data_IF_458567890618
#
_entry.id   IF_458567890618
#
_cell.length_a   1.000
_cell.length_b   1.000
_cell.length_c   1.000
_cell.angle_alpha   90.00
_cell.angle_beta   90.00
_cell.angle_gamma   90.00
#
_symmetry.space_group_name_H-M   'P 1'
#
loop_
_entity.id
_entity.type
_entity.pdbx_description
1 polymer ?
#
# COMPACT_ATOMS: atom_id res chain seq x y z
N UNK A 1 -25.17 -21.57 -31.43
CA UNK A 1 -25.65 -20.55 -32.78
C UNK A 1 -24.03 -20.73 -33.40
N UNK A 2 -22.84 -20.32 -33.22
CA UNK A 2 -21.60 -20.42 -34.15
C UNK A 2 -21.47 -21.77 -34.35
N UNK A 3 -22.02 -22.95 -33.93
CA UNK A 3 -21.73 -23.91 -35.06
C UNK A 3 -22.95 -24.31 -35.73
N UNK A 4 -23.61 -23.87 -35.34
CA UNK A 4 -24.73 -24.07 -36.50
C UNK A 4 -24.61 -23.03 -37.89
N UNK A 5 -24.08 -21.81 -37.74
CA UNK A 5 -23.61 -21.10 -39.21
C UNK A 5 -23.07 -21.46 -39.61
N UNK A 6 -21.62 -22.30 -39.13
CA UNK A 6 -20.34 -23.17 -39.76
C UNK A 6 -20.78 -24.36 -39.99
N UNK A 7 -21.73 -25.02 -39.83
CA UNK A 7 -22.49 -26.13 -40.36
C UNK A 7 -23.26 -25.76 -41.22
N UNK A 8 -24.19 -24.81 -41.51
CA UNK A 8 -24.73 -24.95 -42.59
C UNK A 8 -24.32 -24.48 -43.84
N UNK A 9 -23.54 -23.33 -43.84
CA UNK A 9 -22.59 -22.74 -44.72
C UNK A 9 -21.36 -23.55 -45.87
N UNK A 10 -21.11 -25.00 -45.02
CA UNK A 10 -20.20 -26.07 -45.14
C UNK A 10 -19.08 -25.55 -45.60
N UNK A 11 -18.73 -24.29 -44.56
CA UNK A 11 -17.07 -23.83 -44.37
C UNK A 11 -16.25 -23.97 -43.74
N UNK A 12 -15.31 -24.24 -43.25
CA UNK A 12 -13.98 -24.60 -42.28
C UNK A 12 -14.73 -24.67 -41.09
N UNK A 13 -14.57 -24.83 -40.23
CA UNK A 13 -15.30 -25.38 -38.63
C UNK A 13 -13.90 -25.03 -37.59
N UNK A 14 -13.55 -23.43 -37.11
CA UNK A 14 -13.12 -23.12 -36.26
C UNK A 14 -13.95 -23.84 -34.76
N UNK A 15 -12.57 -23.74 -33.79
CA UNK A 15 -13.19 -24.18 -32.61
C UNK A 15 -13.19 -22.75 -31.61
N UNK A 16 -14.26 -22.45 -31.13
CA UNK A 16 -14.36 -21.53 -30.44
C UNK A 16 -14.28 -22.16 -28.79
N UNK A 17 -12.98 -20.81 -28.27
CA UNK A 17 -12.39 -21.42 -27.01
C UNK A 17 -13.15 -20.33 -26.11
N UNK A 18 -13.21 -20.16 -24.88
CA UNK A 18 -13.91 -19.09 -23.85
C UNK A 18 -12.86 -19.17 -22.88
N UNK A 19 -12.83 -18.05 -22.32
CA UNK A 19 -11.77 -17.72 -20.70
C UNK A 19 -12.56 -16.66 -20.52
N UNK A 20 -12.27 -16.99 -18.56
CA UNK A 20 -13.13 -15.28 -17.89
C UNK A 20 -12.31 -14.12 -18.48
N UNK A 21 -13.53 -13.15 -18.02
CA UNK A 21 -12.66 -11.92 -18.23
C UNK A 21 -11.80 -11.27 -17.31
N UNK A 22 -10.76 -10.55 -17.62
CA UNK A 22 -10.71 -9.69 -16.70
C UNK A 22 -11.03 -9.03 -15.75
N UNK A 23 -11.61 -8.49 -14.23
CA UNK A 23 -11.60 -7.59 -13.72
C UNK A 23 -10.40 -7.49 -12.58
N UNK A 24 -10.67 -6.17 -12.42
CA UNK A 24 -9.47 -5.59 -11.59
C UNK A 24 -10.33 -4.89 -10.31
N UNK A 25 -9.85 -4.92 -9.08
CA UNK A 25 -10.15 -4.40 -7.64
C UNK A 25 -10.16 -2.58 -8.09
N UNK A 26 -11.18 -1.75 -7.68
CA UNK A 26 -10.91 0.13 -7.74
C UNK A 26 -10.99 0.15 -9.48
N UNK A 27 -11.78 -0.61 -9.66
CA UNK A 27 -11.83 -0.32 -11.70
C UNK A 27 -12.92 -0.42 -11.88
N UNK A 28 -13.57 0.12 -13.03
CA UNK A 28 -15.00 -0.17 -13.94
C UNK A 28 -14.21 -0.41 -15.38
N UNK A 29 -14.51 -2.04 -15.86
CA UNK A 29 -14.02 -2.12 -17.14
C UNK A 29 -15.47 -1.87 -18.34
N UNK A 30 -16.57 -1.73 -17.53
CA UNK A 30 -17.80 -1.69 -18.68
C UNK A 30 -17.40 -0.69 -19.58
N UNK A 31 -17.50 -1.04 -20.63
CA UNK A 31 -17.05 0.16 -21.86
C UNK A 31 -18.43 1.26 -21.71
N UNK A 32 -19.70 0.80 -21.62
CA UNK A 32 -20.56 2.11 -21.12
C UNK A 32 -20.22 2.90 -19.96
N UNK A 33 -19.54 2.30 -18.98
CA UNK A 33 -19.20 2.83 -17.71
C UNK A 33 -17.73 3.90 -17.76
N UNK A 34 -17.03 3.65 -18.79
CA UNK A 34 -15.65 4.19 -19.31
C UNK A 34 -16.25 5.34 -19.97
N UNK A 35 -17.43 4.81 -21.06
CA UNK A 35 -17.64 6.08 -21.94
C UNK A 35 -18.69 7.16 -20.58
N UNK A 36 -19.45 6.82 -20.05
CA UNK A 36 -19.88 8.11 -19.36
C UNK A 36 -18.74 8.84 -18.27
N UNK A 37 -17.82 8.07 -17.81
CA UNK A 37 -16.34 8.85 -17.03
C UNK A 37 -16.10 10.15 -17.85
N UNK A 38 -15.92 9.52 -19.48
CA UNK A 38 -15.50 10.43 -20.36
C UNK A 38 -16.43 11.45 -20.66
N UNK A 39 -17.71 11.18 -20.97
CA UNK A 39 -18.70 12.23 -21.23
C UNK A 39 -19.02 13.03 -20.28
N UNK A 40 -19.13 12.56 -19.20
CA UNK A 40 -19.34 13.48 -17.92
C UNK A 40 -18.10 14.27 -17.78
N UNK A 41 -17.11 14.31 -18.43
CA UNK A 41 -16.19 14.98 -17.81
C UNK A 41 -15.62 14.25 -16.00
N UNK A 42 -15.57 13.30 -15.92
CA UNK A 42 -15.29 12.82 -14.28
C UNK A 42 -13.89 12.37 -14.48
N UNK A 43 -13.11 12.10 -15.54
CA UNK A 43 -11.79 12.12 -16.67
C UNK A 43 -11.29 13.24 -17.59
N UNK A 44 -10.12 13.42 -18.07
CA UNK A 44 -9.73 14.19 -18.84
C UNK A 44 -9.87 14.05 -20.08
N UNK A 45 -10.35 12.39 -20.31
CA UNK A 45 -10.15 11.78 -21.66
C UNK A 45 -10.27 10.11 -21.52
N UNK A 46 -10.11 9.80 -22.91
CA UNK A 46 -9.47 8.16 -23.13
C UNK A 46 -8.55 7.65 -22.56
N UNK A 47 -7.24 8.68 -22.90
CA UNK A 47 -6.41 8.29 -22.32
C UNK A 47 -5.67 9.17 -20.58
N UNK A 48 -6.80 9.64 -20.27
CA UNK A 48 -6.51 9.93 -18.19
C UNK A 48 -5.60 8.79 -17.77
N UNK A 49 -4.54 9.19 -17.33
CA UNK A 49 -3.76 8.19 -16.48
C UNK A 49 -4.32 7.68 -15.52
N UNK A 50 -6.00 7.86 -14.69
CA UNK A 50 -6.67 7.11 -14.27
C UNK A 50 -7.42 6.39 -14.99
N UNK A 51 -7.48 6.49 -15.87
CA UNK A 51 -8.49 5.11 -17.00
C UNK A 51 -7.80 4.13 -16.98
N UNK A 52 -8.16 2.80 -16.98
CA UNK A 52 -7.74 1.53 -17.28
C UNK A 52 -7.67 0.79 -18.59
N UNK A 53 -7.51 1.84 -19.43
CA UNK A 53 -7.24 1.98 -20.98
C UNK A 53 -6.20 1.68 -21.57
N UNK A 54 -5.44 1.28 -22.09
CA UNK A 54 -4.17 1.05 -22.57
C UNK A 54 -3.64 2.24 -23.00
N UNK A 55 -4.50 3.10 -23.37
CA UNK A 55 -3.80 4.77 -23.50
C UNK A 55 -3.76 5.34 -22.22
N UNK A 56 -4.66 5.13 -21.19
CA UNK A 56 -4.14 5.85 -20.26
C UNK A 56 -2.95 5.39 -19.28
N UNK A 57 -2.45 3.98 -19.57
CA UNK A 57 -1.92 3.09 -18.54
C UNK A 57 -0.16 3.46 -19.39
N UNK A 58 -0.49 3.85 -20.40
CA UNK A 58 0.94 4.18 -21.37
C UNK A 58 0.84 5.45 -21.23
N UNK A 59 0.21 6.91 -21.00
CA UNK A 59 0.38 7.63 -20.07
C UNK A 59 0.80 8.16 -18.91
N UNK A 60 0.26 6.99 -17.82
CA UNK A 60 1.04 7.09 -17.21
C UNK A 60 2.20 6.39 -16.37
N UNK A 61 2.47 5.62 -17.57
CA UNK A 61 3.94 5.48 -17.48
C UNK A 61 3.98 3.63 -17.40
N UNK A 62 3.19 3.24 -17.59
CA UNK A 62 3.16 1.33 -17.59
C UNK A 62 3.87 1.14 -18.46
N UNK A 63 4.56 0.21 -18.82
CA UNK A 63 5.15 -0.20 -19.98
C UNK A 63 4.95 -1.28 -20.50
N UNK A 64 4.99 -1.69 -21.85
CA UNK A 64 3.88 -2.86 -22.37
C UNK A 64 4.67 -4.24 -22.01
N UNK A 65 5.96 -3.90 -21.28
CA UNK A 65 6.80 -5.21 -20.67
C UNK A 65 5.98 -5.56 -19.15
N UNK A 66 5.67 -4.39 -18.57
CA UNK A 66 5.16 -4.97 -17.18
C UNK A 66 3.56 -5.41 -17.17
N UNK A 67 3.29 -4.98 -18.72
CA UNK A 67 1.50 -5.18 -18.80
C UNK A 67 1.43 -6.84 -19.23
N UNK A 68 2.33 -7.22 -20.49
CA UNK A 68 2.23 -8.70 -20.95
C UNK A 68 3.00 -9.81 -19.40
N UNK A 69 3.68 -9.39 -18.58
CA UNK A 69 4.18 -9.81 -17.33
C UNK A 69 3.30 -9.84 -16.52
N UNK A 70 2.04 -8.95 -16.11
CA UNK A 70 1.06 -8.91 -15.63
C UNK A 70 0.05 -10.27 -16.13
N UNK A 71 -0.21 -10.13 -17.16
CA UNK A 71 -1.42 -11.06 -17.77
C UNK A 71 -0.91 -12.37 -17.98
N UNK A 72 0.67 -12.88 -17.54
CA UNK A 72 1.67 -14.26 -17.66
C UNK A 72 1.03 -14.05 -16.48
N UNK A 73 1.09 -13.63 -15.11
CA UNK A 73 0.92 -13.81 -13.69
C UNK A 73 -0.57 -14.48 -13.33
N UNK A 74 -1.46 -13.49 -13.64
CA UNK A 74 -3.17 -13.65 -14.04
C UNK A 74 -3.42 -15.27 -14.53
N UNK A 75 -2.52 -15.29 -15.92
CA UNK A 75 -2.85 -16.96 -16.66
C UNK A 75 -4.50 -16.53 -17.00
N UNK A 76 -4.77 -17.70 -17.49
CA UNK A 76 -6.34 -17.86 -18.52
C UNK A 76 -6.84 -18.91 -17.46
N UNK A 77 -8.24 -18.82 -16.95
CA UNK A 77 -8.85 -19.43 -16.22
C UNK A 77 -9.97 -19.31 -17.03
N UNK A 78 -11.37 -20.33 -16.64
CA UNK A 78 -12.68 -20.36 -17.31
C UNK A 78 -13.45 -19.64 -16.01
N UNK A 79 -13.01 -19.59 -14.94
CA UNK A 79 -13.75 -18.89 -13.71
C UNK A 79 -13.60 -17.35 -13.64
N UNK A 80 -14.52 -16.85 -13.28
CA UNK A 80 -14.46 -15.42 -13.14
C UNK A 80 -13.97 -15.10 -11.46
N UNK A 81 -12.97 -14.05 -11.24
CA UNK A 81 -12.18 -13.66 -10.49
C UNK A 81 -12.00 -12.09 -10.74
N UNK A 82 -11.93 -11.30 -9.57
CA UNK A 82 -11.27 -10.09 -9.46
C UNK A 82 -9.99 -10.38 -9.36
N UNK A 83 -8.91 -9.70 -9.47
CA UNK A 83 -7.50 -9.53 -9.36
C UNK A 83 -7.50 -8.16 -9.15
N UNK A 84 -6.33 -7.81 -8.00
CA UNK A 84 -6.25 -7.03 -6.58
C UNK A 84 -5.49 -6.29 -8.20
N UNK A 85 -5.70 -4.74 -7.90
CA UNK A 85 -4.89 -3.61 -8.44
C UNK A 85 -3.48 -3.51 -8.10
N UNK A 86 -3.44 -4.27 -6.71
CA UNK A 86 -1.73 -4.02 -6.17
C UNK A 86 -1.05 -5.11 -7.04
N UNK A 87 -1.52 -6.29 -7.46
CA UNK A 87 -0.82 -6.89 -8.46
C UNK A 87 -0.36 -6.41 -10.07
N UNK A 88 -1.26 -5.55 -10.49
CA UNK A 88 -0.70 -4.67 -11.47
C UNK A 88 0.47 -3.45 -11.17
N UNK A 89 0.49 -2.74 -9.88
CA UNK A 89 1.03 -1.77 -9.36
C UNK A 89 2.31 -2.53 -9.01
N UNK A 90 2.50 -4.13 -8.80
CA UNK A 90 3.29 -4.66 -8.31
C UNK A 90 4.52 -4.96 -9.36
N UNK A 91 4.04 -5.48 -10.19
CA UNK A 91 4.46 -5.84 -11.16
C UNK A 91 5.34 -4.48 -12.61
N UNK A 92 4.36 -3.75 -12.65
CA UNK A 92 5.32 -2.34 -13.02
C UNK A 92 6.17 -1.37 -11.97
N UNK A 93 6.58 -1.82 -10.29
CA UNK A 93 7.04 -2.07 -10.27
C UNK A 93 8.29 -2.33 -10.11
N UNK A 94 8.59 -3.76 -9.82
CA UNK A 94 9.56 -4.73 -10.64
C UNK A 94 10.12 -4.31 -11.91
N UNK A 95 9.13 -4.18 -13.10
CA UNK A 95 9.78 -3.74 -14.37
C UNK A 95 10.56 -2.28 -14.54
N UNK A 96 10.20 -0.95 -13.52
CA UNK A 96 10.40 0.22 -13.47
C UNK A 96 12.04 0.41 -11.90
N UNK A 97 12.08 -0.81 -11.75
CA UNK A 97 13.07 -1.02 -10.60
C UNK A 97 14.50 -1.22 -11.51
N UNK A 98 14.44 -2.11 -12.51
CA UNK A 98 15.89 -2.70 -13.25
C UNK A 98 16.01 -1.51 -14.48
N UNK A 99 14.81 -0.37 -14.78
CA UNK A 99 14.77 0.19 -16.03
C UNK A 99 15.11 1.44 -16.16
N UNK A 100 14.31 2.48 -14.58
CA UNK A 100 14.65 3.56 -14.81
C UNK A 100 15.68 3.69 -13.67
N UNK A 101 16.45 4.97 -14.42
CA UNK A 101 17.45 5.70 -13.63
C UNK A 101 16.89 6.22 -12.62
N UNK A 102 17.54 6.51 -11.30
CA UNK A 102 17.54 7.10 -10.45
C UNK A 102 17.52 8.50 -10.29
N UNK A 103 17.09 9.83 -9.91
CA UNK A 103 17.20 11.02 -9.64
C UNK A 103 16.27 11.45 -8.16
N UNK A 104 16.95 13.40 -8.14
CA UNK A 104 16.20 13.37 -6.81
C UNK A 104 15.35 14.63 -7.43
N UNK A 105 14.26 14.53 -6.55
CA UNK A 105 13.18 15.56 -6.79
C UNK A 105 12.69 15.76 -5.16
N UNK A 106 11.90 16.93 -5.13
CA UNK A 106 11.55 17.76 -3.81
C UNK A 106 9.96 17.70 -4.29
N UNK A 107 9.10 17.20 -3.51
CA UNK A 107 7.58 17.27 -4.06
C UNK A 107 7.04 18.03 -2.94
N UNK A 108 7.39 18.09 -1.19
CA UNK A 108 6.69 19.35 -0.82
C UNK A 108 8.35 19.88 -0.01
N UNK A 109 8.85 21.11 -1.20
CA UNK A 109 9.97 21.51 -0.35
C UNK A 109 10.18 22.20 1.17
N UNK A 110 10.61 21.52 1.83
CA UNK A 110 10.97 22.68 3.10
C UNK A 110 12.52 23.08 2.78
N UNK A 111 12.80 24.30 3.20
CA UNK A 111 14.70 25.32 2.95
C UNK A 111 15.06 24.57 4.11
N UNK A 112 16.51 24.49 3.57
CA UNK A 112 17.62 24.41 4.56
C UNK A 112 19.01 25.19 4.22
N UNK A 113 19.78 26.14 5.27
CA UNK A 113 20.53 26.90 4.83
C UNK A 113 21.84 26.51 5.48
N UNK A 114 22.92 26.10 5.04
CA UNK A 114 23.99 25.11 5.74
C UNK A 114 24.81 26.72 6.02
N UNK A 115 25.01 26.80 7.58
CA UNK A 115 25.66 28.03 8.08
C UNK A 115 26.50 28.05 7.63
N UNK A 116 27.55 27.05 7.98
CA UNK A 116 28.91 26.84 8.08
C UNK A 116 29.52 26.52 6.17
N UNK A 117 28.64 26.39 5.43
CA UNK A 117 29.33 26.21 4.09
C UNK A 117 30.01 27.78 3.34
N UNK A 118 30.50 27.83 2.57
CA UNK A 118 30.79 28.78 1.95
C UNK A 118 30.40 29.23 1.24
N UNK A 119 30.09 31.12 1.02
CA UNK A 119 29.17 31.74 0.69
C UNK A 119 29.40 31.06 -0.92
N UNK A 120 28.58 31.65 -1.69
CA UNK A 120 28.69 31.39 -3.68
C UNK A 120 29.59 29.99 -3.67
N UNK A 121 29.75 29.43 -3.12
CA UNK A 121 30.50 27.74 -3.28
C UNK A 121 29.53 26.83 -4.27
N UNK A 122 29.91 26.12 -5.23
CA UNK A 122 29.52 24.44 -5.85
C UNK A 122 29.84 23.93 -5.87
N UNK A 123 29.61 22.76 -4.76
CA UNK A 123 30.52 21.43 -5.19
C UNK A 123 29.52 20.55 -6.05
N UNK A 124 30.01 19.68 -6.71
CA UNK A 124 29.39 18.79 -7.39
C UNK A 124 30.06 17.05 -7.01
N UNK A 125 28.60 16.56 -6.74
CA UNK A 125 28.73 14.97 -5.91
C UNK A 125 28.60 14.36 -6.90
N UNK A 126 29.02 12.72 -7.31
CA UNK A 126 28.49 12.00 -8.21
C UNK A 126 27.67 10.72 -7.82
N UNK A 127 26.46 10.58 -8.46
CA UNK A 127 25.62 9.79 -7.96
C UNK A 127 25.13 8.58 -8.93
N UNK A 128 25.29 7.23 -9.00
CA UNK A 128 24.52 6.57 -10.26
C UNK A 128 23.39 6.77 -10.10
N UNK A 129 23.13 6.46 -11.55
CA UNK A 129 21.72 6.37 -11.72
C UNK A 129 21.09 5.31 -11.51
N UNK A 130 21.92 4.24 -11.25
CA UNK A 130 21.55 2.95 -11.25
C UNK A 130 22.40 2.43 -9.78
N UNK A 131 21.92 2.60 -8.73
CA UNK A 131 22.72 2.20 -7.60
C UNK A 131 23.48 0.90 -7.35
N UNK A 132 22.92 -0.19 -7.78
CA UNK A 132 23.48 -1.37 -7.96
C UNK A 132 24.39 -1.76 -8.86
N UNK A 133 24.37 -1.20 -10.35
CA UNK A 133 25.07 -1.26 -11.43
C UNK A 133 25.43 0.22 -11.38
N UNK A 134 26.17 1.06 -11.14
CA UNK A 134 27.37 2.39 -11.05
C UNK A 134 27.75 2.36 -12.23
N UNK A 135 28.32 1.19 -12.96
CA UNK A 135 28.80 1.23 -14.59
C UNK A 135 27.67 1.65 -15.45
N UNK A 136 26.18 1.82 -15.68
CA UNK A 136 25.62 2.12 -16.07
C UNK A 136 25.65 3.65 -16.21
N UNK A 137 25.81 4.71 -15.50
CA UNK A 137 26.48 5.55 -15.61
C UNK A 137 25.60 6.69 -14.37
N UNK A 138 26.70 7.72 -13.90
CA UNK A 138 26.73 8.37 -12.85
C UNK A 138 26.18 9.73 -13.28
N UNK A 139 25.63 10.81 -12.82
CA UNK A 139 25.46 11.90 -12.77
C UNK A 139 26.12 13.28 -11.57
N UNK A 140 26.27 14.19 -12.07
CA UNK A 140 26.75 15.31 -11.57
C UNK A 140 25.77 16.17 -10.94
N UNK A 141 25.69 16.23 -9.33
CA UNK A 141 24.53 16.74 -8.59
C UNK A 141 25.47 18.14 -8.19
N UNK A 142 24.75 19.34 -8.09
CA UNK A 142 25.64 20.27 -7.18
C UNK A 142 24.34 20.28 -6.08
N UNK A 143 25.75 20.49 -5.46
CA UNK A 143 25.61 20.80 -3.66
C UNK A 143 25.96 22.56 -3.65
N UNK A 144 25.24 22.97 -2.43
CA UNK A 144 24.95 24.54 -2.23
C UNK A 144 24.97 24.65 -0.61
N UNK A 145 25.29 26.04 -0.24
CA UNK A 145 25.00 26.29 1.11
C UNK A 145 23.33 26.79 0.91
N UNK A 146 22.25 26.20 0.28
CA UNK A 146 20.62 26.34 -0.36
C UNK A 146 20.36 24.71 -0.81
N UNK A 147 19.77 24.47 -0.02
CA UNK A 147 19.18 23.00 -0.04
C UNK A 147 17.74 22.99 0.26
N UNK A 148 16.67 21.99 -0.59
CA UNK A 148 15.42 21.69 -0.16
C UNK A 148 15.32 20.16 -0.23
N UNK A 149 15.03 19.84 0.74
CA UNK A 149 14.17 18.56 1.18
C UNK A 149 12.28 18.72 1.25
N UNK A 150 12.32 16.82 1.25
CA UNK A 150 10.72 17.18 1.73
C UNK A 150 10.38 17.79 3.24
N UNK A 151 9.49 18.01 3.19
CA UNK A 151 8.96 18.60 4.36
C UNK A 151 8.72 17.58 5.34
N UNK A 152 8.39 16.15 5.09
CA UNK A 152 7.92 14.97 5.74
C UNK A 152 8.99 14.32 6.42
N UNK A 153 10.37 15.32 5.88
CA UNK A 153 11.38 14.63 6.36
C UNK A 153 12.11 15.47 7.50
N UNK A 154 11.27 16.22 7.97
CA UNK A 154 11.38 17.15 9.10
C UNK A 154 10.59 16.89 10.02
N UNK A 155 10.69 16.80 11.40
CA UNK A 155 9.58 17.11 12.72
C UNK A 155 10.33 17.64 13.72
N UNK A 156 9.89 18.38 14.68
CA UNK A 156 10.40 19.35 15.50
C UNK A 156 10.05 18.78 17.11
N UNK A 157 9.09 17.72 16.60
CA UNK A 157 8.83 16.67 18.29
C UNK A 157 9.03 15.50 17.51
N UNK A 158 9.85 15.46 17.33
CA UNK A 158 9.95 13.22 16.49
C UNK A 158 9.29 12.06 17.68
N UNK A 159 8.38 11.47 16.92
CA UNK A 159 8.28 10.21 17.72
C UNK A 159 9.80 9.13 18.10
N UNK A 160 9.71 8.54 19.27
CA UNK A 160 10.66 7.37 19.51
C UNK A 160 11.49 6.83 18.34
N UNK A 161 10.96 6.29 17.08
CA UNK A 161 11.05 5.88 16.17
C UNK A 161 11.21 6.58 14.87
N UNK A 162 11.34 7.72 15.00
CA UNK A 162 12.17 8.76 14.12
C UNK A 162 13.06 8.99 13.75
N UNK A 163 13.95 8.51 12.33
CA UNK A 163 15.49 8.22 12.21
C UNK A 163 15.59 9.67 10.65
N UNK A 164 14.65 10.32 10.57
CA UNK A 164 14.86 11.98 9.84
C UNK A 164 15.22 13.00 10.89
N UNK A 165 15.17 14.02 9.77
CA UNK A 165 15.63 15.59 10.92
C UNK A 165 14.89 15.79 11.85
N UNK A 166 15.55 16.48 12.45
CA UNK A 166 14.94 16.86 14.03
C UNK A 166 15.72 17.92 14.32
N UNK A 167 15.36 18.70 15.26
CA UNK A 167 15.98 19.71 16.07
C UNK A 167 17.48 19.11 17.10
N UNK A 168 18.74 19.05 17.03
CA UNK A 168 19.79 18.55 17.35
C UNK A 168 20.12 17.30 16.94
N UNK A 169 19.38 16.38 15.40
CA UNK A 169 19.53 15.02 15.49
C UNK A 169 20.73 15.24 13.80
N UNK A 170 21.33 14.42 13.52
CA UNK A 170 22.20 14.41 12.45
C UNK A 170 21.21 13.36 11.19
N UNK A 171 21.40 13.66 10.01
CA UNK A 171 20.68 13.21 9.02
C UNK A 171 22.17 13.00 7.95
N UNK A 172 21.75 12.20 7.13
CA UNK A 172 22.88 11.60 5.93
C UNK A 172 22.00 12.73 4.32
N UNK A 173 22.31 13.18 4.02
CA UNK A 173 21.84 13.49 2.54
C UNK A 173 22.38 12.95 1.88
N UNK A 174 21.54 11.98 0.68
CA UNK A 174 21.99 11.13 -0.31
C UNK A 174 22.91 11.44 -0.69
N UNK A 175 23.76 11.00 -0.99
CA UNK A 175 25.27 10.49 -2.22
C UNK A 175 26.39 11.67 -1.78
N UNK A 176 25.85 12.99 -0.62
CA UNK A 176 26.36 14.12 -0.28
C UNK A 176 27.47 13.78 1.15
N UNK A 177 26.86 14.70 2.31
CA UNK A 177 27.53 14.43 3.62
C UNK A 177 26.35 14.38 4.81
N UNK A 178 26.89 14.41 5.72
CA UNK A 178 25.59 14.63 7.51
C UNK A 178 25.73 16.17 7.31
N UNK A 179 24.61 16.40 8.09
CA UNK A 179 24.17 17.36 8.11
C UNK A 179 22.98 17.43 9.45
N UNK A 180 23.35 18.40 10.62
CA UNK A 180 22.83 18.48 11.69
C UNK A 180 21.49 20.11 11.63
N UNK A 181 20.33 20.16 12.51
CA UNK A 181 19.59 21.08 12.35
C UNK A 181 20.01 21.67 13.72
N UNK A 182 20.15 22.94 13.67
CA UNK A 182 20.18 24.07 14.99
C UNK A 182 18.88 24.85 15.09
N UNK A 183 18.37 25.12 14.14
CA UNK A 183 17.53 26.25 14.71
C UNK A 183 16.40 26.35 13.33
N UNK A 184 15.37 26.07 13.48
CA UNK A 184 13.67 26.14 13.21
C UNK A 184 13.29 27.60 12.97
N UNK A 185 13.06 27.97 11.58
CA UNK A 185 12.65 28.99 11.26
C UNK A 185 11.12 28.96 10.86
N UNK A 186 10.06 30.02 11.79
CA UNK A 186 8.71 29.50 11.62
C UNK A 186 8.12 30.74 11.23
N UNK A 187 7.27 31.15 10.37
CA UNK A 187 6.18 32.11 10.05
C UNK A 187 5.70 32.64 10.64
N UNK A 188 4.53 33.98 10.65
CA UNK A 188 3.66 34.26 11.51
C UNK A 188 2.73 33.24 12.07
N UNK A 189 2.31 32.34 10.68
CA UNK A 189 1.21 31.38 11.39
C UNK A 189 1.52 29.90 12.63
N UNK A 190 3.27 29.97 12.79
CA UNK A 190 4.06 28.95 13.39
C UNK A 190 4.06 27.89 12.50
N UNK A 191 3.94 27.79 10.87
CA UNK A 191 4.31 26.91 10.09
C UNK A 191 5.91 27.06 9.79
N UNK A 192 7.44 25.64 9.60
CA UNK A 192 7.90 25.81 9.61
C UNK A 192 8.32 25.96 8.06
N UNK A 193 9.28 27.25 7.91
CA UNK A 193 9.79 27.72 6.77
C UNK A 193 10.72 27.06 6.16
N UNK A 194 11.65 27.39 7.24
CA UNK A 194 13.78 27.22 7.00
C UNK A 194 13.66 26.59 8.01
N UNK A 195 15.18 26.02 7.76
CA UNK A 195 15.52 25.33 8.52
C UNK A 195 17.25 25.45 8.70
N UNK A 196 18.16 26.02 9.77
CA UNK A 196 19.08 26.58 9.80
C UNK A 196 20.34 25.33 10.15
N UNK A 197 21.12 24.77 9.40
CA UNK A 197 21.71 23.18 9.73
C UNK A 197 23.47 23.76 9.56
N UNK A 198 24.31 22.66 9.98
CA UNK A 198 25.35 22.57 9.89
C UNK A 198 25.78 21.48 8.65
N UNK A 199 26.47 21.77 8.14
CA UNK A 199 27.45 19.72 7.54
C UNK A 199 28.40 19.68 8.12
N UNK A 200 29.08 18.29 7.76
CA UNK A 200 30.27 17.93 8.13
C UNK A 200 30.65 17.49 6.92
N UNK A 201 32.46 18.80 7.26
CA UNK A 201 33.20 18.68 5.61
C UNK A 201 33.79 16.98 5.92
N UNK A 202 34.44 16.20 6.92
CA UNK A 202 34.89 15.40 6.81
C UNK A 202 33.99 13.80 6.58
N UNK A 203 32.71 13.96 6.50
CA UNK A 203 31.68 13.55 5.94
C UNK A 203 31.15 13.46 4.43
N UNK A 204 32.08 14.03 3.94
CA UNK A 204 31.88 13.44 2.05
C UNK A 204 31.60 12.30 1.66
N UNK A 205 30.97 12.00 1.16
CA UNK A 205 30.43 10.48 0.49
C UNK A 205 29.21 10.24 1.60
N UNK A 206 29.05 10.77 2.55
CA UNK A 206 27.57 10.22 3.65
C UNK A 206 28.27 9.45 4.37
N UNK A 207 29.22 9.23 4.87
CA UNK A 207 30.14 8.26 5.76
C UNK A 207 30.96 9.57 7.07
N UNK A 208 30.62 9.65 7.97
CA UNK A 208 32.40 10.25 8.69
C UNK A 208 32.89 9.30 9.29
N UNK A 209 34.47 9.59 9.09
CA UNK A 209 35.54 8.98 9.62
C UNK A 209 35.37 8.58 11.31
N UNK A 210 34.99 9.49 12.13
CA UNK A 210 34.49 8.61 13.77
C UNK A 210 33.68 7.95 13.96
N UNK A 211 33.14 6.63 12.93
CA UNK A 211 32.27 5.87 12.93
C UNK A 211 30.99 5.75 13.23
N UNK A 212 30.29 7.34 13.48
CA UNK A 212 29.42 7.63 14.26
C UNK A 212 28.45 7.10 13.05
N UNK A 213 27.16 6.07 14.02
CA UNK A 213 26.04 5.69 12.99
C UNK A 213 25.15 6.83 12.72
N UNK A 214 24.60 7.18 11.48
CA UNK A 214 23.81 7.66 11.31
C UNK A 214 22.55 7.17 10.49
N UNK A 215 21.16 6.75 11.31
CA UNK A 215 20.42 5.96 10.26
C UNK A 215 19.65 6.33 9.79
N UNK A 216 19.35 7.48 9.15
CA UNK A 216 18.68 8.87 8.81
C UNK A 216 19.21 8.41 7.21
N UNK A 217 18.20 9.05 6.05
CA UNK A 217 18.89 9.28 5.13
C UNK A 217 17.94 10.18 4.29
N UNK A 218 17.96 11.36 3.67
CA UNK A 218 16.59 12.04 2.97
C UNK A 218 17.53 12.45 1.81
N UNK A 219 16.91 12.63 0.48
CA UNK A 219 16.86 12.88 -0.85
C UNK A 219 16.95 14.52 -0.71
N UNK A 220 17.54 15.05 -1.58
CA UNK A 220 17.64 16.49 -1.31
C UNK A 220 17.67 17.15 -2.88
N UNK A 221 17.60 18.83 -3.27
CA UNK A 221 18.28 19.30 -4.32
C UNK A 221 18.67 20.38 -3.71
N UNK A 222 19.99 21.15 -5.03
CA UNK A 222 20.51 22.56 -4.92
C UNK A 222 19.32 23.42 -4.98
N UNK A 223 18.62 23.92 -4.60
CA UNK A 223 17.93 25.59 -4.29
C UNK A 223 18.19 26.23 -5.59
N UNK A 224 19.07 26.84 -5.77
CA UNK A 224 19.49 27.43 -6.65
C UNK A 224 19.94 27.50 -8.21
N UNK A 225 20.14 25.97 -7.94
CA UNK A 225 20.55 25.32 -9.50
C UNK A 225 18.91 24.13 -10.03
N UNK A 226 18.12 23.80 -9.08
CA UNK A 226 17.23 23.05 -9.25
C UNK A 226 16.30 23.93 -10.40
N UNK A 227 15.54 22.62 -11.09
CA UNK A 227 14.35 22.61 -11.81
C UNK A 227 12.65 22.45 -11.48
N UNK A 228 12.14 23.50 -11.30
CA UNK A 228 10.55 23.51 -11.64
C UNK A 228 10.04 22.60 -12.27
N UNK A 229 8.83 22.00 -12.15
CA UNK A 229 8.27 20.99 -12.60
C UNK A 229 6.85 21.08 -11.94
N UNK A 230 5.82 20.81 -12.56
CA UNK A 230 4.08 20.34 -12.19
C UNK A 230 4.39 18.66 -12.64
N UNK A 231 4.26 18.44 -11.05
CA UNK A 231 3.62 16.37 -10.69
C UNK A 231 2.93 16.27 -10.53
N UNK A 232 2.00 14.83 -11.34
CA UNK A 232 0.57 14.92 -11.00
C UNK A 232 0.91 12.98 -10.73
N UNK A 233 0.40 13.76 -9.13
CA UNK A 233 0.30 12.40 -8.11
C UNK A 233 -1.21 11.61 -8.05
N UNK A 234 -1.09 10.44 -8.96
CA UNK A 234 -2.42 9.52 -9.42
C UNK A 234 -2.64 8.78 -8.13
N UNK A 235 -3.71 8.74 -7.54
CA UNK A 235 -4.25 6.98 -6.65
C UNK A 235 -5.55 6.61 -7.44
N UNK A 236 -6.02 5.65 -6.46
CA UNK A 236 -7.33 4.63 -7.25
C UNK A 236 -8.33 5.70 -8.05
N UNK A 237 -8.47 5.20 -9.01
CA UNK A 237 -10.07 6.57 -9.63
C UNK A 237 -11.34 5.99 -8.32
N UNK A 238 -11.42 4.66 -7.92
CA UNK A 238 -12.27 4.40 -7.01
C UNK A 238 -11.96 4.32 -5.64
N UNK A 239 -12.65 4.47 -4.42
CA UNK A 239 -12.59 4.23 -3.09
C UNK A 239 -12.74 3.21 -2.83
N UNK A 240 -13.36 1.96 -3.03
CA UNK A 240 -13.80 1.00 -3.21
C UNK A 240 -13.72 -0.49 -3.80
N UNK A 241 -13.25 -1.37 -3.48
CA UNK A 241 -12.84 -2.66 -4.54
C UNK A 241 -13.68 -2.70 -5.58
N UNK A 242 -14.43 -2.90 -5.18
CA UNK A 242 -15.76 -2.99 -6.00
C UNK A 242 -16.97 -2.07 -6.33
N UNK A 243 -16.40 -0.90 -7.52
CA UNK A 243 -17.19 0.23 -7.56
C UNK A 243 -18.83 -0.37 -7.98
N UNK A 244 -18.72 -1.24 -8.76
CA UNK A 244 -20.27 -1.54 -9.12
C UNK A 244 -21.13 -2.23 -8.38
N UNK A 245 -21.11 -2.58 -7.32
CA UNK A 245 -21.72 -3.45 -5.98
C UNK A 245 -22.47 -2.60 -5.36
N UNK A 246 -23.18 -1.10 -6.25
CA UNK A 246 -24.12 -0.74 -5.43
C UNK A 246 -24.83 0.37 -6.61
N UNK A 247 -25.95 1.29 -6.25
CA UNK A 247 -26.75 1.86 -7.13
C UNK A 247 -26.07 2.88 -8.70
N UNK A 248 -24.74 3.51 -7.79
CA UNK A 248 -24.34 4.62 -8.99
C UNK A 248 -22.86 4.14 -8.36
N UNK A 249 -22.21 3.73 -9.50
CA UNK A 249 -20.68 3.75 -9.02
C UNK A 249 -20.00 4.80 -9.08
N UNK A 250 -20.82 5.89 -9.69
CA UNK A 250 -19.80 7.54 -9.42
C UNK A 250 -19.52 7.99 -8.43
N UNK A 251 -20.94 7.80 -7.19
CA UNK A 251 -20.48 7.86 -6.19
C UNK A 251 -19.31 7.70 -5.03
N UNK A 252 -18.69 6.20 -5.74
CA UNK A 252 -17.37 5.93 -5.43
C UNK A 252 -16.49 6.13 -5.95
N UNK A 253 -16.86 7.24 -6.48
CA UNK A 253 -15.19 8.03 -7.31
C UNK A 253 -14.48 8.68 -6.03
N UNK A 254 -12.81 8.26 -6.15
CA UNK A 254 -12.18 9.07 -5.23
C UNK A 254 -11.73 10.21 -5.80
N UNK A 255 -12.11 11.25 -4.39
CA UNK A 255 -12.18 12.46 -4.96
C UNK A 255 -10.53 13.30 -4.86
N UNK A 256 -9.55 12.34 -4.23
CA UNK A 256 -7.81 12.46 -3.76
C UNK A 256 -7.32 11.37 -5.40
N UNK A 257 -8.17 10.90 -6.00
CA UNK A 257 -7.62 10.31 -7.16
C UNK A 257 -6.66 11.13 -8.26
N UNK A 258 -6.48 12.37 -7.84
CA UNK A 258 -5.23 13.18 -8.87
C UNK A 258 -4.86 14.63 -8.02
N UNK A 259 -3.95 14.47 -7.54
CA UNK A 259 -3.44 15.64 -6.69
C UNK A 259 -2.15 16.87 -7.78
N UNK A 260 -1.92 17.73 -7.72
CA UNK A 260 -0.70 18.07 -8.85
C UNK A 260 -0.63 19.62 -7.64
N UNK A 261 0.82 18.99 -7.90
CA UNK A 261 1.81 19.79 -7.18
C UNK A 261 3.07 20.34 -7.63
N UNK A 262 3.50 21.58 -7.80
CA UNK A 262 5.24 22.02 -7.93
C UNK A 262 6.22 21.63 -7.52
N UNK A 263 6.88 20.80 -8.04
CA UNK A 263 8.31 20.22 -7.70
C UNK A 263 9.38 20.64 -8.08
N UNK A 264 10.72 20.33 -7.42
CA UNK A 264 11.45 20.67 -7.03
C UNK A 264 12.85 19.47 -8.23
N UNK A 265 13.63 19.63 -8.94
CA UNK A 265 13.99 18.73 -9.07
C UNK A 265 15.68 18.82 -9.21
N UNK A 266 16.33 17.79 -9.29
CA UNK A 266 17.22 18.17 -10.41
C UNK A 266 18.18 18.93 -11.14
N UNK A 267 19.32 19.31 -11.75
CA UNK A 267 19.36 20.09 -13.14
C UNK A 267 19.19 19.12 -14.00
N UNK A 268 19.73 17.92 -14.03
CA UNK A 268 19.76 17.07 -15.44
C UNK A 268 18.07 17.04 -15.81
N UNK A 269 17.51 17.02 -14.94
CA UNK A 269 15.89 16.90 -15.37
C UNK A 269 15.62 17.83 -16.74
N UNK A 270 15.95 19.13 -16.42
CA UNK A 270 15.73 20.49 -17.53
C UNK A 270 16.09 19.74 -19.01
N UNK A 271 16.08 18.54 -19.06
CA UNK A 271 16.39 17.92 -20.91
C UNK A 271 15.73 16.79 -20.66
N UNK A 272 14.65 16.16 -19.51
CA UNK A 272 13.76 15.12 -19.38
C UNK A 272 13.43 14.81 -20.76
N UNK A 273 13.12 13.94 -21.75
CA UNK A 273 12.23 13.81 -23.15
C UNK A 273 10.84 13.18 -22.44
N UNK A 274 9.75 13.50 -23.48
CA UNK A 274 8.45 12.46 -23.14
C UNK A 274 8.37 11.54 -22.89
N UNK A 275 7.62 10.97 -22.57
CA UNK A 275 7.64 9.22 -22.35
C UNK A 275 8.76 8.46 -21.38
N UNK A 276 10.25 9.28 -21.27
CA UNK A 276 10.89 9.02 -20.08
C UNK A 276 10.52 8.74 -18.71
N UNK A 277 11.37 7.79 -18.34
CA UNK A 277 11.06 7.31 -16.58
C UNK A 277 11.80 7.41 -16.13
N UNK A 278 11.82 7.73 -14.58
CA UNK A 278 12.65 8.02 -13.46
C UNK A 278 11.89 7.17 -12.36
N UNK A 279 13.15 6.77 -11.30
CA UNK A 279 12.54 6.79 -9.92
C UNK A 279 13.31 8.23 -9.35
N UNK A 280 12.06 8.88 -8.58
CA UNK A 280 12.49 10.04 -7.65
C UNK A 280 12.73 9.27 -6.42
N UNK A 281 13.87 9.09 -5.96
CA UNK A 281 14.44 8.62 -4.81
C UNK A 281 13.11 8.76 -3.79
N UNK A 282 13.10 7.80 -3.04
CA UNK A 282 12.41 7.50 -1.84
C UNK A 282 10.80 7.67 -2.20
N UNK A 283 10.41 8.72 -3.49
CA UNK A 283 9.27 9.18 -3.95
C UNK A 283 8.62 7.68 -4.33
N UNK A 284 8.87 7.29 -5.64
CA UNK A 284 8.15 6.28 -6.38
C UNK A 284 8.90 6.49 -8.14
N UNK A 285 8.22 5.86 -9.27
CA UNK A 285 7.93 5.94 -10.18
C UNK A 285 7.66 7.02 -11.16
N UNK A 286 8.00 7.95 -11.51
CA UNK A 286 7.48 8.48 -12.40
C UNK A 286 8.15 9.18 -14.25
N UNK A 287 6.76 9.29 -14.84
CA UNK A 287 7.06 9.58 -16.46
C UNK A 287 6.84 10.66 -17.14
N UNK A 288 7.49 11.13 -17.49
CA UNK A 288 7.72 12.67 -18.49
C UNK A 288 6.23 12.22 -19.46
N UNK A 289 4.32 13.46 -19.06
CA UNK A 289 3.79 13.40 -20.13
C UNK A 289 4.21 13.56 -21.49
N UNK A 290 3.47 13.34 -22.12
CA UNK A 290 3.20 13.66 -23.30
C UNK A 290 3.02 15.48 -23.79
N UNK A 291 2.52 16.04 -23.00
CA UNK A 291 2.22 16.98 -22.92
C UNK A 291 3.44 18.12 -21.98
N UNK A 292 4.51 16.95 -21.77
CA UNK A 292 5.13 18.63 -21.13
C UNK A 292 5.99 18.83 -22.49
N UNK A 293 6.14 20.17 -22.01
CA UNK A 293 7.30 21.33 -23.37
C UNK A 293 8.24 21.61 -22.55
N UNK A 294 9.48 21.63 -23.16
CA UNK A 294 10.85 22.57 -22.41
C UNK A 294 11.05 23.44 -22.15
N UNK A 295 10.02 24.66 -23.02
CA UNK A 295 9.35 25.87 -23.23
C UNK A 295 8.44 26.69 -22.18
N UNK A 296 7.29 25.00 -21.78
CA UNK A 296 6.32 25.84 -21.09
C UNK A 296 6.10 25.17 -19.69
N UNK A 297 7.16 24.28 -19.38
CA UNK A 297 7.39 23.33 -18.06
C UNK A 297 7.52 22.41 -17.97
N UNK A 298 8.01 21.58 -17.20
CA UNK A 298 7.83 20.20 -17.42
C UNK A 298 6.93 19.32 -16.79
N UNK A 299 6.12 18.34 -17.24
CA UNK A 299 5.32 17.75 -16.78
C UNK A 299 5.43 16.21 -16.32
N UNK A 300 5.16 15.71 -14.99
CA UNK A 300 5.52 14.58 -14.79
C UNK A 300 4.15 13.86 -14.07
N UNK A 301 3.91 12.76 -14.57
CA UNK A 301 2.80 11.82 -13.71
C UNK A 301 3.90 11.01 -12.97
N UNK A 302 3.18 11.02 -11.75
CA UNK A 302 3.58 9.32 -10.93
C UNK A 302 2.93 8.06 -11.58
N UNK A 303 3.61 7.39 -11.75
CA UNK A 303 3.15 5.66 -12.60
C UNK A 303 2.66 5.19 -11.36
N UNK A 304 3.54 5.26 -9.98
CA UNK A 304 3.37 3.85 -9.01
C UNK A 304 4.50 4.52 -7.78
N UNK A 305 3.39 4.10 -6.86
CA UNK A 305 4.30 4.74 -5.65
C UNK A 305 5.42 3.50 -5.54
N UNK A 306 6.91 4.14 -4.22
CA UNK A 306 7.38 2.62 -4.30
C UNK A 306 6.60 2.18 -2.84
N UNK A 307 6.92 0.85 -2.56
CA UNK A 307 6.36 -0.29 -1.28
C UNK A 307 6.46 0.61 -0.24
N UNK A 308 5.61 1.09 0.13
CA UNK A 308 5.44 1.94 1.55
C UNK A 308 5.06 0.71 2.34
N UNK A 309 6.35 0.30 3.29
CA UNK A 309 6.03 -0.75 4.78
C UNK A 309 5.09 0.35 5.59
N UNK A 310 5.08 1.38 5.79
CA UNK A 310 4.82 2.86 6.32
C UNK A 310 3.44 3.47 6.56
N UNK A 311 2.89 3.35 5.04
CA UNK A 311 1.61 3.78 4.97
C UNK A 311 0.48 2.78 5.53
N UNK A 312 1.05 1.31 6.23
CA UNK A 312 0.53 0.23 6.62
C UNK A 312 0.05 0.87 8.61
N UNK A 313 0.94 1.89 9.05
CA UNK A 313 0.97 2.14 9.93
C UNK A 313 0.68 3.64 10.78
N UNK A 314 0.25 4.37 9.35
CA UNK A 314 -0.08 5.85 9.76
C UNK A 314 -1.57 5.97 9.21
N UNK A 315 -1.99 4.95 8.61
CA UNK A 315 -3.61 4.61 8.34
C UNK A 315 -4.00 4.39 9.39
N UNK A 316 -3.13 4.05 10.85
CA UNK A 316 -4.23 3.89 11.87
C UNK A 316 -3.75 5.23 12.90
N UNK A 317 -3.79 6.13 12.49
CA UNK A 317 -3.44 7.44 13.17
C UNK A 317 -4.55 8.62 12.58
N UNK A 318 -5.85 8.82 13.10
CA UNK A 318 -6.57 9.50 12.96
C UNK A 318 -6.47 11.19 12.72
N UNK A 319 -6.43 11.97 11.65
CA UNK A 319 -6.25 12.95 11.73
C UNK A 319 -7.82 13.28 12.08
N UNK A 320 -7.95 14.72 12.74
CA UNK A 320 -9.59 15.31 13.07
C UNK A 320 -9.93 15.83 12.40
N UNK A 321 -11.34 15.81 12.18
CA UNK A 321 -12.00 17.25 11.32
C UNK A 321 -13.61 16.83 11.97
N UNK A 322 -14.29 17.57 12.12
CA UNK A 322 -15.49 17.55 13.09
C UNK A 322 -16.76 16.78 12.31
N UNK A 323 -17.22 15.91 13.09
CA UNK A 323 -18.79 15.17 12.97
C UNK A 323 -19.38 15.69 13.95
N UNK A 324 -20.74 16.16 13.69
CA UNK A 324 -22.04 16.01 14.35
C UNK A 324 -22.42 14.68 14.65
N UNK A 325 -22.28 14.74 16.17
CA UNK A 325 -22.91 13.34 16.49
C UNK A 325 -24.10 12.59 16.62
N UNK A 326 -24.07 11.45 15.82
CA UNK A 326 -25.03 10.36 15.98
C UNK A 326 -24.13 9.45 17.08
N UNK A 327 -24.75 8.94 18.19
CA UNK A 327 -24.30 8.08 19.46
C UNK A 327 -23.48 7.32 19.29
N UNK A 328 -22.40 6.95 19.30
CA UNK A 328 -21.83 5.87 19.10
C UNK A 328 -22.29 4.89 20.55
N UNK A 329 -21.80 3.46 19.87
CA UNK A 329 -21.90 2.28 20.73
C UNK A 329 -20.35 2.34 21.29
N UNK A 330 -20.68 1.99 22.70
CA UNK A 330 -19.21 1.83 23.53
C UNK A 330 -18.44 1.16 22.46
N UNK A 331 -17.11 1.62 21.71
CA UNK A 331 -16.04 0.85 21.14
C UNK A 331 -15.20 -0.69 21.97
N UNK A 332 -14.99 -1.46 21.39
CA UNK A 332 -14.40 -2.32 21.82
C UNK A 332 -13.02 -1.91 22.10
N UNK A 333 -12.14 -2.00 23.47
CA UNK A 333 -10.90 -1.87 23.64
C UNK A 333 -10.16 -2.35 22.89
N UNK A 334 -8.84 -1.47 22.01
CA UNK A 334 -8.17 -2.13 21.20
C UNK A 334 -7.27 -2.71 22.16
N UNK A 335 -6.53 -4.21 21.99
CA UNK A 335 -5.69 -4.97 22.21
C UNK A 335 -4.27 -5.02 21.56
N UNK A 336 -2.93 -4.95 22.45
CA UNK A 336 -1.72 -5.44 21.91
C UNK A 336 -1.03 -6.30 21.13
N UNK A 337 -0.23 -6.07 20.58
CA UNK A 337 0.37 -7.91 20.21
C UNK A 337 0.54 -8.63 21.16
N UNK A 338 1.14 -8.06 22.13
CA UNK A 338 1.23 -8.99 23.54
C UNK A 338 0.03 -9.24 24.00
N UNK A 339 -1.40 -8.64 23.99
CA UNK A 339 -2.14 -9.40 24.47
C UNK A 339 -3.30 -10.28 23.70
N UNK A 340 -2.50 -10.03 22.24
CA UNK A 340 -2.91 -11.28 21.46
C UNK A 340 -1.87 -12.48 21.34
N UNK A 341 -0.47 -12.35 22.04
CA UNK A 341 0.06 -13.55 22.06
C UNK A 341 -0.17 -13.98 23.22
N UNK A 342 -0.62 -14.03 23.89
CA UNK A 342 -1.09 -15.00 25.58
C UNK A 342 -2.20 -15.04 24.89
N UNK A 343 -3.07 -15.70 23.96
CA UNK A 343 -4.17 -16.08 23.56
C UNK A 343 -3.56 -17.21 22.85
N UNK A 344 -3.98 -18.82 23.47
CA UNK A 344 -3.23 -20.15 22.51
C UNK A 344 -4.10 -20.49 22.09
N UNK A 345 -4.59 -20.33 21.05
CA UNK A 345 -4.98 -20.99 19.94
C UNK A 345 -4.46 -22.43 19.14
N UNK A 346 -5.23 -23.70 19.22
CA UNK A 346 -4.71 -24.84 18.98
C UNK A 346 -6.35 -25.38 17.66
N UNK A 347 -5.66 -26.34 16.70
CA UNK A 347 -6.69 -26.80 16.42
C UNK A 347 -7.57 -28.18 17.31
N UNK A 348 -8.61 -28.07 17.05
CA UNK A 348 -9.27 -29.30 17.97
C UNK A 348 -10.33 -30.10 16.81
N UNK A 349 -10.21 -31.41 17.42
CA UNK A 349 -11.13 -32.00 16.54
C UNK A 349 -12.52 -32.39 17.36
N UNK A 350 -13.57 -32.05 16.41
CA UNK A 350 -15.25 -32.29 17.47
C UNK A 350 -15.32 -34.21 17.55
N UNK A 351 -14.95 -34.92 18.55
CA UNK A 351 -15.47 -35.87 18.89
C UNK A 351 -16.72 -37.03 19.02
N UNK A 352 -17.40 -35.67 19.84
CA UNK A 352 -19.21 -35.71 19.95
C UNK A 352 -19.58 -34.37 20.24
N UNK A 353 -21.03 -34.38 19.56
CA UNK A 353 -21.82 -33.46 20.01
C UNK A 353 -23.25 -33.42 20.17
N UNK A 354 -23.39 -32.80 21.19
CA UNK A 354 -24.76 -33.23 22.27
C UNK A 354 -25.69 -31.95 22.43
N UNK A 355 -27.09 -31.96 22.34
CA UNK A 355 -28.13 -31.31 22.62
C UNK A 355 -27.81 -30.73 24.29
N UNK A 356 -27.90 -29.53 24.66
CA UNK A 356 -27.95 -29.64 26.29
C UNK A 356 -29.91 -29.41 26.69
N UNK A 357 -30.46 -30.41 27.42
CA UNK A 357 -31.24 -30.03 27.62
C UNK A 357 -31.64 -28.94 28.59
N UNK A 358 -32.72 -28.29 28.15
CA UNK A 358 -33.05 -27.28 28.90
C UNK A 358 -32.71 -25.82 28.30
N UNK A 359 -32.19 -26.07 27.34
CA UNK A 359 -31.04 -24.58 26.55
C UNK A 359 -31.49 -25.12 24.92
N UNK A 360 -31.91 -23.53 24.39
CA UNK A 360 -32.49 -24.12 22.82
C UNK A 360 -31.32 -23.95 22.25
N UNK A 361 -30.04 -22.66 22.62
CA UNK A 361 -28.52 -22.12 22.00
C UNK A 361 -27.69 -23.12 22.01
N UNK A 362 -27.40 -24.18 23.13
CA UNK A 362 -26.53 -24.93 23.63
C UNK A 362 -26.40 -26.01 22.63
N UNK A 363 -25.22 -26.47 22.42
CA UNK A 363 -24.76 -27.56 22.08
C UNK A 363 -23.41 -28.16 23.25
N UNK A 364 -23.20 -28.96 23.63
CA UNK A 364 -22.15 -29.39 24.48
C UNK A 364 -21.31 -30.56 23.24
N UNK A 365 -19.97 -30.10 23.48
CA UNK A 365 -19.09 -30.52 22.75
C UNK A 365 -17.68 -31.47 23.47
N UNK A 366 -17.64 -32.40 22.81
CA UNK A 366 -16.56 -33.30 23.42
C UNK A 366 -15.26 -32.86 22.27
N UNK A 367 -14.18 -31.51 22.59
CA UNK A 367 -13.17 -31.74 21.56
C UNK A 367 -11.60 -32.24 21.82
N UNK A 368 -11.05 -32.82 21.47
CA UNK A 368 -9.85 -33.65 21.04
C UNK A 368 -8.75 -32.01 20.75
N UNK A 369 -7.96 -31.59 21.50
CA UNK A 369 -6.87 -30.38 21.56
C UNK A 369 -5.92 -30.92 21.86
N UNK A 370 -5.39 -32.25 21.31
CA UNK A 370 -4.08 -32.55 21.66
C UNK A 370 -4.41 -34.10 21.80
N UNK A 371 -3.00 -34.83 22.11
CA UNK A 371 -3.23 -36.60 22.00
C UNK A 371 -3.74 -37.10 23.04
N UNK A 372 -3.93 -36.51 24.21
CA UNK A 372 -4.30 -37.67 25.39
C UNK A 372 -5.73 -35.83 26.17
N UNK A 373 -5.19 -34.64 25.25
CA UNK A 373 -6.18 -33.55 25.62
C UNK A 373 -7.40 -33.40 25.05
N UNK A 374 -8.35 -33.54 25.92
CA UNK A 374 -10.18 -33.84 25.23
C UNK A 374 -10.78 -32.84 26.27
N UNK A 375 -11.72 -31.74 25.55
CA UNK A 375 -12.50 -30.87 26.24
C UNK A 375 -13.73 -30.70 26.00
N UNK A 376 -14.41 -30.40 27.63
CA UNK A 376 -15.89 -29.83 27.39
C UNK A 376 -16.18 -28.80 26.85
N UNK A 377 -16.73 -28.33 26.00
CA UNK A 377 -16.90 -27.25 25.51
C UNK A 377 -18.75 -26.89 25.47
N UNK A 378 -19.56 -25.88 25.69
CA UNK A 378 -20.65 -25.38 25.80
C UNK A 378 -20.71 -24.10 24.63
N UNK A 379 -21.63 -24.64 23.46
CA UNK A 379 -21.39 -23.88 22.26
C UNK A 379 -22.54 -23.31 21.67
N UNK A 380 -22.88 -21.57 21.72
CA UNK A 380 -23.83 -21.18 21.23
C UNK A 380 -24.35 -21.12 19.87
N UNK A 381 -24.35 -22.80 19.58
CA UNK A 381 -24.13 -22.64 18.11
C UNK A 381 -25.52 -23.54 17.42
N UNK A 382 -26.35 -23.83 18.17
CA UNK A 382 -27.50 -24.93 18.07
C UNK A 382 -27.87 -24.57 16.56
N UNK A 383 -28.41 -23.47 17.14
CA UNK A 383 -29.44 -22.82 16.03
C UNK A 383 -29.08 -22.36 14.68
N UNK A 384 -27.36 -22.49 14.21
CA UNK A 384 -27.00 -22.70 13.26
C UNK A 384 -26.77 -24.01 12.48
N UNK A 385 -26.47 -24.92 13.40
CA UNK A 385 -26.12 -26.32 13.46
C UNK A 385 -27.75 -27.35 14.04
N UNK A 386 -28.59 -27.25 13.36
CA UNK A 386 -29.74 -28.33 14.45
C UNK A 386 -29.41 -29.79 13.84
N UNK A 387 -28.44 -29.91 12.95
CA UNK A 387 -28.01 -31.27 12.88
C UNK A 387 -26.83 -31.50 13.55
N UNK A 388 -26.42 -32.02 14.95
CA UNK A 388 -25.01 -31.89 15.78
C UNK A 388 -24.51 -32.86 15.02
N UNK A 389 -25.18 -34.17 14.58
CA UNK A 389 -24.29 -35.70 14.04
C UNK A 389 -22.66 -34.84 12.78
N UNK A 390 -23.20 -33.84 12.33
CA UNK A 390 -22.64 -33.18 10.99
C UNK A 390 -21.27 -32.46 11.63
N UNK A 391 -21.20 -32.08 13.13
CA UNK A 391 -20.24 -31.55 13.60
C UNK A 391 -19.16 -32.53 14.06
N UNK A 392 -19.47 -33.89 14.22
CA UNK A 392 -18.34 -34.86 14.42
C UNK A 392 -17.26 -34.95 13.39
N UNK A 393 -16.21 -35.01 13.64
CA UNK A 393 -15.31 -35.06 12.74
C UNK A 393 -14.59 -33.89 12.68
N UNK A 394 -15.06 -32.64 12.75
CA UNK A 394 -14.68 -31.25 12.22
C UNK A 394 -13.64 -30.68 13.24
N UNK A 395 -12.44 -30.48 12.32
CA UNK A 395 -11.05 -29.76 12.62
C UNK A 395 -11.58 -28.36 12.53
N UNK A 396 -11.81 -27.75 13.95
CA UNK A 396 -11.84 -26.19 14.07
C UNK A 396 -10.94 -25.49 15.53
N UNK A 397 -10.44 -24.21 15.43
CA UNK A 397 -10.28 -23.15 15.98
C UNK A 397 -10.63 -22.85 17.73
N UNK A 398 -9.86 -23.61 18.32
CA UNK A 398 -10.06 -23.30 19.84
C UNK A 398 -9.26 -22.47 20.32
N UNK A 399 -9.62 -21.85 21.24
CA UNK A 399 -9.03 -20.95 22.67
C UNK A 399 -8.70 -21.96 23.79
N UNK A 400 -7.10 -22.74 24.01
CA UNK A 400 -7.24 -23.42 25.43
C UNK A 400 -6.48 -22.85 26.32
N UNK A 401 -6.37 -21.74 26.56
CA UNK A 401 -5.92 -21.13 27.76
C UNK A 401 -6.40 -20.10 28.68
N UNK A 402 -8.30 -19.82 27.98
CA UNK A 402 -8.85 -19.26 28.97
C UNK A 402 -9.20 -20.27 30.52
N UNK A 403 -9.74 -18.77 31.11
CA UNK A 403 -10.07 -19.92 32.60
C UNK A 403 -11.14 -20.26 32.03
N UNK A 404 -11.26 -21.51 32.47
CA UNK A 404 -12.93 -22.53 33.02
C UNK A 404 -14.11 -21.47 33.26
N UNK A 405 -15.10 -21.43 32.32
CA UNK A 405 -16.24 -20.91 32.73
C UNK A 405 -17.34 -21.84 33.08
N UNK A 406 -17.92 -21.68 34.22
CA UNK A 406 -18.62 -22.45 34.68
C UNK A 406 -19.93 -21.80 34.30
N UNK A 407 -20.89 -22.62 33.99
CA UNK A 407 -22.17 -22.07 33.32
C UNK A 407 -23.55 -23.26 33.97
N UNK A 408 -24.75 -22.64 33.85
CA UNK A 408 -25.99 -23.48 34.35
C UNK A 408 -25.94 -24.39 33.73
N UNK A 409 -25.20 -25.17 32.65
CA UNK A 409 -25.03 -26.40 32.46
C UNK A 409 -24.33 -27.15 32.31
N UNK A 410 -22.85 -26.36 32.74
CA UNK A 410 -21.50 -27.27 32.96
C UNK A 410 -20.84 -26.15 33.33
N UNK A 411 -19.53 -26.74 32.98
CA UNK A 411 -18.28 -26.49 32.45
C UNK A 411 -17.46 -25.89 30.85
N UNK A 412 -17.36 -24.88 30.52
CA UNK A 412 -16.89 -24.77 29.70
C UNK A 412 -15.11 -24.58 29.79
N UNK A 413 -14.45 -25.55 29.32
CA UNK A 413 -13.07 -25.63 29.32
C UNK A 413 -12.15 -24.92 28.36
N UNK A 414 -12.36 -24.54 26.85
CA UNK A 414 -12.24 -23.74 25.93
C UNK A 414 -13.59 -23.44 25.32
N UNK A 415 -13.00 -22.72 24.48
CA UNK A 415 -13.69 -21.54 23.46
C UNK A 415 -13.43 -22.11 22.06
N UNK A 416 -14.29 -22.84 21.68
CA UNK A 416 -14.33 -22.67 19.45
C UNK A 416 -14.72 -21.17 18.99
N UNK A 417 -13.98 -20.99 18.13
CA UNK A 417 -14.23 -19.63 17.18
C UNK A 417 -15.50 -19.95 16.27
N UNK A 418 -16.09 -18.51 16.22
CA UNK A 418 -17.16 -19.15 15.33
C UNK A 418 -17.71 -17.41 14.22
N UNK A 419 -17.10 -17.51 13.05
CA UNK A 419 -17.89 -16.29 12.86
C UNK A 419 -19.55 -16.12 12.66
N UNK A 420 -19.80 -14.37 12.81
CA UNK A 420 -21.19 -14.19 12.37
C UNK A 420 -21.17 -13.41 10.93
N UNK A 421 -21.95 -13.84 10.43
CA UNK A 421 -22.26 -12.97 8.73
C UNK A 421 -23.14 -12.22 8.87
N UNK A 422 -23.23 -11.32 8.05
CA UNK A 422 -23.97 -9.92 8.11
C UNK A 422 -26.01 -10.94 8.15
N UNK A 423 -25.92 -11.94 7.63
CA UNK A 423 -27.09 -12.51 7.97
C UNK A 423 -27.74 -12.90 9.09
N UNK A 424 -26.68 -12.75 10.19
CA UNK A 424 -26.47 -12.98 11.96
C UNK A 424 -26.52 -14.44 12.25
N UNK A 425 -26.24 -15.48 11.02
CA UNK A 425 -26.00 -16.99 10.55
C UNK A 425 -24.78 -17.23 11.44
N UNK A 426 -24.26 -17.84 12.53
CA UNK A 426 -22.93 -18.28 13.25
C UNK A 426 -22.39 -19.77 12.14
N UNK A 427 -20.91 -19.25 11.73
CA UNK A 427 -20.19 -20.22 11.16
C UNK A 427 -19.26 -20.98 11.78
N UNK A 428 -19.07 -21.78 12.30
CA UNK A 428 -17.67 -22.29 12.99
C UNK A 428 -16.20 -21.92 12.06
N UNK A 429 -15.25 -21.76 12.36
CA UNK A 429 -14.09 -21.42 12.09
C UNK A 429 -13.64 -22.87 11.92
N UNK A 430 -13.48 -23.41 10.74
CA UNK A 430 -12.73 -24.92 10.48
C UNK A 430 -11.95 -24.26 9.34
N UNK A 431 -10.96 -25.76 9.69
CA UNK A 431 -9.38 -25.84 8.99
C UNK A 431 -9.29 -26.77 7.78
N UNK A 432 -9.00 -26.88 7.09
CA UNK A 432 -8.79 -27.64 6.25
C UNK A 432 -7.61 -28.38 5.91
N UNK A 433 -6.82 -29.18 5.40
CA UNK A 433 -5.79 -29.85 5.15
C UNK A 433 -5.10 -31.31 6.37
N UNK A 434 -4.04 -31.38 5.77
CA UNK A 434 -3.45 -32.32 6.56
C UNK A 434 -3.04 -31.63 8.14
N UNK A 435 -3.91 -31.03 9.13
CA UNK A 435 -3.55 -30.76 10.47
C UNK A 435 -4.16 -31.65 11.53
N UNK A 436 -3.57 -31.90 12.55
CA UNK A 436 -3.48 -32.74 13.85
C UNK A 436 -4.21 -31.93 14.99
N UNK A 437 -5.29 -32.67 15.77
CA UNK A 437 -5.67 -31.78 17.12
C UNK A 437 -4.17 -31.51 18.13
N UNK A 438 -4.41 -30.15 18.69
CA UNK A 438 -2.85 -30.01 18.95
C UNK A 438 -2.00 -29.22 18.24
N UNK A 439 -2.21 -29.24 16.81
CA UNK A 439 -1.23 -28.28 16.34
C UNK A 439 -1.65 -26.71 16.43
N UNK A 440 -0.66 -25.83 16.36
CA UNK A 440 -1.01 -24.51 16.82
C UNK A 440 -1.10 -23.96 16.00
N UNK A 441 -2.02 -22.73 15.83
CA UNK A 441 -2.62 -21.70 14.80
C UNK A 441 -1.66 -20.35 15.44
N UNK A 442 -1.31 -19.44 14.56
CA UNK A 442 -0.34 -18.56 14.42
C UNK A 442 -0.93 -17.56 13.65
#
# INVERSE_FOLDING_TARGET
>A
LYDWFLKELGIFHPQQIEFARLNLTYTVMSKRKLLQLVTEKLVEGWDDPRMPTISGLRRRGYTPEAMRKFCERIGVAKRDSTVDVALLEHTIREDLNETSPRVMAVLDPLKITITNYPEGEVEYFEAPYFPDEPERGVRKIPFSGHLLIEREDFREDPPRKWHRLSPGAEIRLRYACLITCHEVIKNENGEVIELKCTYDPDSRGGTAPDGRKVRGTSHWVSEPHAVKAQVRIYDRLFSIPEPDSGDDYRSNINPDSLSIVEATLEPCMGQAKPMERFQFERLGYFVVDKESDINRGLVFNRTVSLRDSWAKVERSAPAASPVVKTPEEPGVPEITFDDFARVQLKIGVILEAQTVEGADKLLRLRVQVGENDIRQVLAGIRLAYPDEQLLVGKKVSVVTNLKPRKMKFGVSEAMILAASGGDGRLNIISVEGDVKPGDTIS
#
